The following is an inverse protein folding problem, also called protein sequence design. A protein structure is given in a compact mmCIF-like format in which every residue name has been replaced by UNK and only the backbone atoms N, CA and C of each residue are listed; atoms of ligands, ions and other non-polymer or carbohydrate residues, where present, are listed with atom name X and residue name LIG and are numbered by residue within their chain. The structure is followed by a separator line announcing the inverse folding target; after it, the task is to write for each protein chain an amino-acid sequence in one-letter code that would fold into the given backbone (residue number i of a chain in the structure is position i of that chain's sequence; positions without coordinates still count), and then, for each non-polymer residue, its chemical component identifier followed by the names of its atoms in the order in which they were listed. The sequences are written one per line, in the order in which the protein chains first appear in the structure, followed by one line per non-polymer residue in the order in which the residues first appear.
data_IF_478053555718
#
_entry.id   IF_478053555718
#
_cell.length_a   1.000
_cell.length_b   1.000
_cell.length_c   1.000
_cell.angle_alpha   90.00
_cell.angle_beta   90.00
_cell.angle_gamma   90.00
#
_symmetry.space_group_name_H-M   'P 1'
#
loop_
_entity.id
_entity.type
_entity.pdbx_description
1 polymer ?
#
# COMPACT_ATOMS: atom_id res chain seq x y z
N UNK A 1 5.14 -9.13 25.99
CA UNK A 1 4.20 -9.84 26.53
C UNK A 1 3.95 -11.43 26.69
N UNK A 2 4.58 -12.22 25.48
CA UNK A 2 4.02 -13.19 25.03
C UNK A 2 5.52 -13.95 25.84
N UNK A 3 6.50 -13.73 26.18
CA UNK A 3 7.44 -14.23 26.98
C UNK A 3 7.37 -14.14 28.54
N UNK A 4 6.13 -13.56 28.99
CA UNK A 4 5.83 -13.13 30.69
C UNK A 4 4.46 -14.49 30.66
N UNK A 5 3.59 -14.84 29.36
CA UNK A 5 3.07 -16.06 29.72
C UNK A 5 3.36 -17.34 29.61
N UNK A 6 4.55 -17.59 29.41
CA UNK A 6 5.74 -18.97 28.86
C UNK A 6 5.98 -19.00 30.74
N UNK A 7 5.76 -20.21 31.16
CA UNK A 7 6.43 -20.64 32.45
C UNK A 7 7.80 -20.84 32.24
N UNK A 8 8.81 -20.37 33.42
CA UNK A 8 9.62 -19.81 33.50
C UNK A 8 11.05 -20.91 33.02
N UNK A 9 10.80 -21.94 32.67
CA UNK A 9 11.26 -23.18 32.02
C UNK A 9 11.67 -22.73 30.71
N UNK A 10 10.20 -22.57 29.72
CA UNK A 10 10.29 -22.36 28.84
C UNK A 10 10.55 -20.89 28.36
N UNK A 11 10.83 -19.92 29.15
CA UNK A 11 11.24 -18.13 28.30
C UNK A 11 12.58 -18.50 27.86
N UNK A 12 12.25 -18.01 26.47
CA UNK A 12 13.89 -17.79 25.63
C UNK A 12 14.84 -16.99 26.62
N UNK A 13 16.10 -17.36 26.93
CA UNK A 13 16.99 -16.28 28.00
C UNK A 13 17.47 -15.30 26.71
N UNK A 14 18.09 -15.89 25.58
CA UNK A 14 18.64 -15.02 24.78
C UNK A 14 17.70 -14.81 23.61
N UNK A 15 17.85 -13.35 23.53
CA UNK A 15 17.32 -12.57 22.41
C UNK A 15 17.98 -13.01 21.30
N UNK A 16 17.73 -12.94 20.18
CA UNK A 16 18.35 -13.22 18.83
C UNK A 16 17.78 -12.26 17.95
N UNK A 17 18.55 -12.23 16.26
CA UNK A 17 18.47 -11.30 15.51
C UNK A 17 17.00 -11.31 15.37
N UNK A 18 16.43 -12.52 14.65
CA UNK A 18 14.95 -12.51 14.71
C UNK A 18 13.97 -12.46 15.56
N UNK A 19 14.23 -12.28 16.78
CA UNK A 19 13.45 -11.46 17.71
C UNK A 19 13.43 -9.95 17.86
N UNK A 20 14.38 -9.41 17.56
CA UNK A 20 14.85 -8.01 17.18
C UNK A 20 13.69 -7.49 16.03
N UNK A 21 14.01 -8.57 14.81
CA UNK A 21 13.24 -7.98 13.61
C UNK A 21 11.29 -8.33 13.71
N UNK A 22 11.50 -9.58 14.37
CA UNK A 22 9.88 -9.68 14.86
C UNK A 22 8.89 -7.94 15.61
N UNK A 23 10.52 -7.94 16.63
CA UNK A 23 9.66 -6.77 17.36
C UNK A 23 9.47 -5.29 16.74
N UNK A 24 10.38 -5.07 15.90
CA UNK A 24 10.66 -3.40 14.99
C UNK A 24 9.47 -3.61 13.39
N UNK A 25 9.08 -5.45 13.23
CA UNK A 25 8.44 -5.59 12.27
C UNK A 25 7.10 -5.02 12.41
N UNK A 26 6.47 -5.18 14.25
CA UNK A 26 5.36 -5.23 14.63
C UNK A 26 5.37 -3.72 14.93
N UNK A 27 6.03 -3.20 15.59
CA UNK A 27 6.24 -1.84 16.15
C UNK A 27 5.63 -0.64 14.56
N UNK A 28 6.72 -1.22 13.68
CA UNK A 28 6.47 -0.09 12.64
C UNK A 28 5.43 -1.01 11.47
N UNK A 29 4.72 -1.78 11.97
CA UNK A 29 3.53 -2.93 11.10
C UNK A 29 4.17 -3.17 9.63
N UNK A 30 5.11 -3.48 9.63
CA UNK A 30 6.15 -3.79 8.09
C UNK A 30 6.13 -5.18 8.41
N UNK A 31 6.02 -6.06 7.40
CA UNK A 31 6.45 -7.45 7.33
C UNK A 31 7.93 -7.75 7.70
N UNK A 32 8.09 -8.68 8.41
CA UNK A 32 9.18 -9.01 9.15
C UNK A 32 10.26 -9.11 7.66
N UNK A 33 11.62 -9.16 7.96
CA UNK A 33 12.47 -8.45 6.92
C UNK A 33 12.87 -10.00 6.09
N UNK A 34 13.04 -11.07 6.59
CA UNK A 34 12.70 -12.64 6.26
C UNK A 34 11.20 -12.84 5.53
N UNK A 35 11.81 -12.67 4.16
CA UNK A 35 10.24 -12.95 3.45
C UNK A 35 9.87 -14.31 3.80
N UNK A 36 8.80 -14.73 4.72
CA UNK A 36 8.24 -15.65 5.17
C UNK A 36 7.65 -17.01 4.10
N UNK A 37 8.27 -17.92 4.78
CA UNK A 37 8.30 -19.03 3.23
C UNK A 37 6.73 -18.71 2.70
N UNK A 38 5.52 -18.22 3.42
CA UNK A 38 4.23 -17.89 2.70
C UNK A 38 4.31 -16.56 1.97
N UNK A 39 4.89 -15.87 2.59
CA UNK A 39 4.81 -14.73 1.65
C UNK A 39 5.95 -14.78 0.04
N UNK A 40 6.75 -15.81 0.02
CA UNK A 40 7.13 -15.72 -0.85
C UNK A 40 6.52 -16.41 -2.35
N UNK A 41 6.50 -17.38 -1.17
CA UNK A 41 4.85 -18.46 -2.37
C UNK A 41 4.17 -17.52 -2.77
N UNK A 42 3.25 -16.55 -1.91
CA UNK A 42 2.65 -15.56 -2.05
C UNK A 42 2.53 -14.31 -3.34
N UNK A 43 4.31 -13.86 -3.24
CA UNK A 43 4.26 -13.54 -4.38
C UNK A 43 5.09 -14.41 -5.34
N UNK A 44 5.55 -14.71 -5.42
CA UNK A 44 5.85 -15.99 -6.97
C UNK A 44 4.58 -16.39 -7.29
N UNK A 45 3.23 -16.24 -6.91
CA UNK A 45 2.17 -16.60 -7.60
C UNK A 45 1.10 -15.25 -7.43
N UNK A 46 1.89 -14.65 -7.40
CA UNK A 46 0.69 -13.11 -7.29
C UNK A 46 0.33 -13.16 -9.08
N UNK A 47 1.10 -12.63 -9.93
CA UNK A 47 0.96 -12.98 -11.16
C UNK A 47 -0.31 -13.38 -11.60
N UNK A 48 0.00 -15.42 -11.55
CA UNK A 48 -1.26 -15.82 -11.97
C UNK A 48 -2.20 -15.92 -11.01
N UNK A 49 -2.46 -16.01 -9.71
CA UNK A 49 -3.39 -15.39 -8.86
C UNK A 49 -4.58 -14.32 -9.76
N UNK A 50 -3.70 -13.14 -10.20
CA UNK A 50 -4.42 -12.14 -11.00
C UNK A 50 -5.17 -11.99 -11.82
N UNK A 51 -4.19 -13.42 -12.99
CA UNK A 51 -4.72 -13.75 -14.44
C UNK A 51 -5.60 -14.35 -14.22
N UNK A 52 -5.90 -15.41 -12.85
CA UNK A 52 -7.24 -15.88 -12.87
C UNK A 52 -8.58 -15.10 -12.51
N UNK A 53 -8.61 -13.93 -12.17
CA UNK A 53 -9.50 -12.89 -11.72
C UNK A 53 -9.81 -11.40 -13.01
N UNK A 54 -8.80 -11.50 -13.70
CA UNK A 54 -8.40 -10.01 -14.68
C UNK A 54 -7.87 -10.86 -16.00
N UNK A 55 -9.15 -11.13 -17.14
CA UNK A 55 -8.38 -11.55 -18.20
C UNK A 55 -8.47 -10.28 -19.20
N UNK A 56 -6.79 -10.80 -19.79
CA UNK A 56 -6.54 -10.20 -21.19
C UNK A 56 -5.63 -9.26 -20.35
N UNK A 57 -5.27 -8.32 -19.53
CA UNK A 57 -4.34 -7.26 -18.70
C UNK A 57 -3.07 -7.89 -18.73
N UNK A 58 -2.36 -9.03 -19.07
CA UNK A 58 -1.17 -9.60 -19.00
C UNK A 58 0.13 -8.72 -18.40
N UNK A 59 0.38 -7.98 -19.50
CA UNK A 59 1.50 -7.03 -19.24
C UNK A 59 1.44 -6.16 -17.90
N UNK A 60 0.18 -5.50 -18.12
CA UNK A 60 0.13 -4.65 -16.81
C UNK A 60 0.23 -5.65 -15.55
N UNK A 61 -0.71 -6.79 -15.37
CA UNK A 61 -0.40 -7.55 -13.83
C UNK A 61 1.39 -7.80 -14.25
N UNK A 62 2.00 -8.46 -14.96
CA UNK A 62 3.22 -8.50 -15.33
C UNK A 62 4.20 -7.17 -14.68
N UNK A 63 4.00 -6.55 -14.89
CA UNK A 63 4.60 -4.74 -14.75
C UNK A 63 4.47 -4.67 -13.05
N UNK A 64 3.63 -5.20 -12.49
CA UNK A 64 3.24 -4.72 -11.47
C UNK A 64 3.80 -5.83 -10.43
N UNK A 65 3.19 -7.36 -11.12
CA UNK A 65 4.12 -8.20 -10.10
C UNK A 65 5.57 -8.08 -9.77
N UNK A 66 6.24 -7.50 -11.02
CA UNK A 66 7.72 -7.93 -10.84
C UNK A 66 8.55 -6.23 -10.03
N UNK A 67 7.87 -5.49 -9.94
CA UNK A 67 7.74 -4.03 -8.99
C UNK A 67 7.94 -4.27 -7.82
N UNK A 68 6.80 -4.95 -7.13
CA UNK A 68 6.46 -5.88 -5.86
C UNK A 68 7.50 -6.70 -5.55
N UNK A 69 7.99 -7.33 -6.41
CA UNK A 69 9.03 -8.31 -6.60
C UNK A 69 10.47 -7.97 -6.23
N UNK A 70 10.76 -7.05 -6.95
CA UNK A 70 12.30 -6.31 -7.16
C UNK A 70 11.47 -5.11 -5.59
N UNK A 71 11.13 -4.93 -4.65
CA UNK A 71 10.86 -3.76 -3.56
C UNK A 71 11.35 -5.04 -2.59
N UNK A 72 9.94 -5.89 -2.70
CA UNK A 72 10.74 -7.11 -1.72
C UNK A 72 11.91 -7.72 -1.83
N UNK A 73 12.30 -7.74 -2.69
CA UNK A 73 13.97 -8.06 -2.48
C UNK A 73 14.72 -7.22 -1.76
N UNK A 74 14.25 -5.84 -1.77
CA UNK A 74 15.49 -4.96 -1.51
C UNK A 74 15.96 -4.19 -2.37
N UNK A 75 15.46 -4.19 -3.43
CA UNK A 75 16.07 -3.65 -5.00
C UNK A 75 15.08 -2.42 -5.12
N UNK A 76 14.84 -1.47 -4.68
CA UNK A 76 14.48 -0.32 -4.79
C UNK A 76 14.99 1.25 -3.73
N UNK A 77 14.09 2.21 -3.41
CA UNK A 77 14.91 3.33 -2.84
C UNK A 77 13.83 3.34 -1.51
N UNK A 78 14.57 3.52 -0.74
CA UNK A 78 13.60 3.48 0.84
C UNK A 78 13.00 4.66 1.00
N UNK A 79 13.02 5.94 0.41
CA UNK A 79 12.12 6.83 0.26
C UNK A 79 11.33 7.03 -1.20
N UNK A 80 11.30 6.29 -2.11
CA UNK A 80 10.15 5.88 -3.06
C UNK A 80 9.18 5.26 -2.57
N UNK A 81 7.79 5.03 -3.21
CA UNK A 81 6.78 4.07 -2.83
C UNK A 81 6.96 2.52 -3.41
N UNK A 82 6.89 1.49 -2.94
CA UNK A 82 7.11 0.28 -3.89
C UNK A 82 7.02 0.16 -5.20
N UNK A 83 5.96 1.24 -5.82
CA UNK A 83 5.36 1.66 -6.91
C UNK A 83 4.54 2.62 -7.02
N UNK A 84 4.70 3.24 -8.11
CA UNK A 84 3.64 3.95 -8.95
C UNK A 84 3.65 3.85 -10.48
N UNK A 85 2.15 3.72 -10.44
CA UNK A 85 1.72 3.30 -12.04
C UNK A 85 0.35 4.03 -12.36
N UNK A 86 0.23 4.53 -13.30
CA UNK A 86 -0.88 5.09 -14.01
C UNK A 86 -1.25 4.08 -15.25
N UNK A 87 -2.24 3.67 -15.08
CA UNK A 87 -3.45 2.56 -15.90
C UNK A 87 -4.47 3.23 -16.46
N UNK A 88 -3.81 3.27 -18.19
CA UNK A 88 -4.57 4.31 -19.09
C UNK A 88 -5.33 2.90 -20.01
N UNK A 89 -6.16 3.46 -20.63
CA UNK A 89 -7.22 2.23 -21.27
C UNK A 89 -9.06 2.83 -21.58
N UNK A 90 -9.55 1.60 -21.80
CA UNK A 90 -11.20 2.40 -22.44
C UNK A 90 -11.50 1.86 -20.58
N UNK A 91 -13.11 2.12 -20.70
CA UNK A 91 -13.48 1.65 -19.25
C UNK A 91 -14.05 0.20 -19.58
N UNK A 92 -14.33 -0.23 -18.12
CA UNK A 92 -14.25 -1.56 -18.31
C UNK A 92 -13.94 -2.52 -18.36
N UNK A 93 -12.62 -2.51 -18.87
CA UNK A 93 -11.07 -3.44 -19.17
C UNK A 93 -10.58 -4.05 -17.63
N UNK A 94 -11.11 -3.66 -16.84
CA UNK A 94 -10.28 -4.14 -15.35
C UNK A 94 -9.47 -3.49 -14.77
N UNK A 95 -9.37 -2.18 -15.40
CA UNK A 95 -8.24 -0.93 -14.64
C UNK A 95 -8.46 -1.17 -13.32
N UNK A 96 -9.39 -0.78 -12.09
CA UNK A 96 -9.91 -1.03 -10.95
C UNK A 96 -9.42 -2.12 -10.07
N UNK A 97 -9.88 -3.28 -11.52
CA UNK A 97 -10.16 -4.43 -10.73
C UNK A 97 -9.16 -5.00 -10.08
N UNK A 98 -7.72 -4.74 -11.30
CA UNK A 98 -6.55 -5.39 -10.83
C UNK A 98 -5.91 -5.25 -9.62
N UNK A 99 -6.05 -3.52 -9.19
CA UNK A 99 -5.53 -3.00 -7.94
C UNK A 99 -6.06 -3.68 -6.98
N UNK A 100 -7.85 -3.83 -6.91
CA UNK A 100 -8.71 -4.41 -5.78
C UNK A 100 -7.79 -5.70 -5.49
N UNK A 101 -8.00 -6.93 -6.88
CA UNK A 101 -7.57 -8.00 -6.42
C UNK A 101 -5.86 -8.03 -5.85
N UNK A 102 -4.95 -6.89 -6.38
CA UNK A 102 -3.66 -6.76 -6.31
C UNK A 102 -3.89 -6.53 -4.16
N UNK A 103 -4.36 -5.82 -3.78
CA UNK A 103 -4.79 -5.61 -2.49
C UNK A 103 -5.56 -7.04 -1.59
N UNK A 104 -6.29 -7.25 -2.26
CA UNK A 104 -6.84 -8.91 -1.52
C UNK A 104 -5.79 -10.15 -2.02
N UNK A 105 -5.26 -9.72 -2.82
CA UNK A 105 -4.13 -10.83 -3.06
C UNK A 105 -2.36 -10.71 -2.09
N UNK A 106 -2.15 -9.67 -1.88
CA UNK A 106 -1.15 -8.86 -1.11
C UNK A 106 -1.75 -8.82 0.65
N UNK A 107 -3.39 -9.19 0.93
CA UNK A 107 -3.82 -9.21 2.25
C UNK A 107 -3.21 -8.19 3.18
N UNK A 108 -3.29 -6.48 1.97
CA UNK A 108 -3.27 -5.27 2.38
C UNK A 108 -4.44 -4.64 2.37
N UNK A 109 -4.54 -3.54 2.52
CA UNK A 109 -5.97 -1.83 2.59
C UNK A 109 -5.84 -1.61 1.33
N UNK A 110 -7.03 -1.68 0.57
CA UNK A 110 -7.11 -1.08 -0.25
C UNK A 110 -7.50 1.05 0.00
N UNK A 111 -6.81 1.91 -0.17
CA UNK A 111 -6.90 3.26 0.09
C UNK A 111 -7.93 3.74 -0.96
N UNK A 112 -8.97 4.06 -1.39
CA UNK A 112 -9.47 4.33 -2.37
C UNK A 112 -10.22 6.02 -2.25
N UNK A 113 -9.63 6.69 -3.80
CA UNK A 113 -10.12 7.82 -3.72
C UNK A 113 -10.81 7.86 -5.08
N UNK A 114 -12.07 8.38 -5.20
CA UNK A 114 -12.49 8.86 -6.47
C UNK A 114 -12.01 10.19 -6.45
N UNK A 115 -11.30 10.70 -7.59
CA UNK A 115 -10.72 12.05 -8.50
C UNK A 115 -11.79 12.84 -8.66
N UNK A 116 -12.67 12.28 -9.00
CA UNK A 116 -13.83 13.61 -9.51
C UNK A 116 -14.81 13.83 -8.12
N UNK A 117 -14.49 13.44 -6.77
CA UNK A 117 -14.85 14.51 -5.60
C UNK A 117 -14.00 15.36 -5.64
N UNK A 118 -12.78 15.63 -6.40
CA UNK A 118 -11.16 16.72 -5.69
C UNK A 118 -11.63 17.50 -7.00
N UNK A 119 -12.50 17.83 -7.94
CA UNK A 119 -12.16 18.61 -8.71
C UNK A 119 -11.98 20.32 -8.77
N UNK A 120 -11.87 20.22 -7.45
CA UNK A 120 -12.43 21.82 -7.15
C UNK A 120 -11.14 22.15 -6.25
N UNK A 121 -10.55 23.34 -6.41
CA UNK A 121 -9.27 23.51 -5.17
C UNK A 121 -9.45 23.50 -3.65
N UNK A 122 -11.02 23.94 -3.31
CA UNK A 122 -11.11 23.83 -1.99
C UNK A 122 -11.68 22.54 -1.76
N UNK A 123 -11.75 21.56 -2.37
CA UNK A 123 -11.77 19.85 -2.41
C UNK A 123 -10.64 18.73 -2.04
N UNK A 124 -9.50 19.76 -2.70
CA UNK A 124 -8.20 19.50 -2.81
C UNK A 124 -7.46 19.55 -1.10
N UNK A 125 -8.01 20.51 -0.43
CA UNK A 125 -7.19 20.35 0.75
C UNK A 125 -7.77 19.21 1.79
N UNK A 126 -9.30 19.18 1.77
CA UNK A 126 -9.27 17.89 2.60
C UNK A 126 -8.78 16.47 2.36
N UNK A 127 -7.94 16.55 1.00
CA UNK A 127 -7.60 14.99 0.58
C UNK A 127 -5.92 15.19 1.69
N UNK A 128 -5.76 16.22 1.68
CA UNK A 128 -4.00 16.42 2.12
C UNK A 128 -3.87 17.04 3.70
N UNK A 129 -5.01 17.88 4.03
CA UNK A 129 -5.43 18.41 5.47
C UNK A 129 -5.31 19.94 4.97
N UNK A 130 -5.98 20.85 5.47
CA UNK A 130 -5.88 22.09 5.07
C UNK A 130 -5.05 22.81 6.30
N UNK A 131 -4.18 23.72 6.02
CA UNK A 131 -3.40 24.52 6.46
C UNK A 131 -3.45 25.34 7.76
N UNK A 132 -2.91 25.86 8.33
CA UNK A 132 -3.20 26.41 10.02
C UNK A 132 -4.18 27.53 8.86
N UNK A 133 -4.86 28.14 9.55
CA UNK A 133 -6.21 29.53 10.16
C UNK A 133 -6.88 28.92 8.49
N UNK A 134 -7.08 27.67 8.21
CA UNK A 134 -8.42 27.63 7.27
C UNK A 134 -9.86 26.30 7.92
N UNK A 135 -10.76 26.60 7.73
CA UNK A 135 -11.65 25.58 8.23
C UNK A 135 -11.41 24.21 7.63
N UNK A 136 -11.34 23.68 8.72
CA UNK A 136 -10.97 21.75 8.84
C UNK A 136 -9.02 21.39 9.11
N UNK A 137 -8.70 22.71 9.50
CA UNK A 137 -7.20 22.50 10.09
C UNK A 137 -6.91 21.68 10.87
N UNK A 138 -7.85 21.46 12.09
CA UNK A 138 -7.92 20.36 13.64
C UNK A 138 -8.95 18.98 12.61
N UNK A 139 -8.50 18.86 11.09
CA UNK A 139 -8.92 18.04 10.59
C UNK A 139 -7.58 17.31 9.95
N UNK A 140 -7.15 15.93 9.94
CA UNK A 140 -5.92 15.81 9.38
C UNK A 140 -6.71 15.30 7.84
N UNK A 141 -5.95 15.43 6.68
CA UNK A 141 -5.72 15.13 5.25
C UNK A 141 -6.57 13.70 5.19
N UNK A 142 -7.61 13.18 4.60
CA UNK A 142 -8.05 12.11 4.27
C UNK A 142 -7.25 10.90 3.67
N UNK A 143 -6.17 11.37 2.66
CA UNK A 143 -5.00 10.56 2.47
C UNK A 143 -4.03 10.18 3.66
N UNK A 144 -3.19 11.47 4.11
CA UNK A 144 -2.44 11.49 5.08
C UNK A 144 -3.16 10.37 6.58
N UNK A 145 -3.71 10.61 6.30
CA UNK A 145 -4.65 10.10 7.58
C UNK A 145 -4.92 8.41 7.74
N UNK A 146 -5.22 8.19 6.25
CA UNK A 146 -5.77 6.85 5.77
C UNK A 146 -4.07 6.32 5.69
N UNK A 147 -3.16 6.71 4.97
CA UNK A 147 -1.51 6.34 4.89
C UNK A 147 -0.80 6.08 6.49
N UNK A 148 -0.98 6.56 7.33
CA UNK A 148 -0.75 6.92 8.52
C UNK A 148 -1.29 6.03 9.58
N UNK A 149 -2.53 5.62 8.84
CA UNK A 149 -3.39 4.07 9.84
C UNK A 149 -2.66 2.95 9.15
N UNK A 150 -2.35 3.22 8.00
CA UNK A 150 -2.41 1.79 7.29
C UNK A 150 -1.02 1.95 6.16
N UNK A 151 0.16 1.83 6.87
CA UNK A 151 1.38 2.21 6.00
C UNK A 151 1.91 1.06 4.83
N UNK A 152 0.90 0.26 4.88
CA UNK A 152 1.08 -0.94 3.80
C UNK A 152 -0.37 -1.13 3.63
N UNK A 153 -1.05 -0.31 2.18
CA UNK A 153 -1.83 0.02 1.94
C UNK A 153 -1.28 0.24 0.08
N UNK A 154 -2.74 -0.72 -0.46
CA UNK A 154 -2.70 0.04 -1.81
C UNK A 154 -3.37 1.13 -1.89
N UNK A 155 -2.64 2.31 -2.88
CA UNK A 155 -3.66 3.83 -2.81
C UNK A 155 -4.38 3.66 -4.55
N UNK A 156 -5.48 3.65 -4.22
CA UNK A 156 -6.08 3.96 -5.97
C UNK A 156 -6.66 5.31 -5.72
N UNK A 157 -5.97 5.86 -6.58
CA UNK A 157 -6.77 6.99 -7.07
C UNK A 157 -7.60 6.97 -8.57
N UNK A 158 -8.95 6.83 -8.18
CA UNK A 158 -9.94 6.20 -9.59
C UNK A 158 -10.15 7.97 -10.43
N UNK A 159 -10.32 8.08 -12.02
CA UNK A 159 -10.07 8.76 -12.65
C UNK A 159 -9.09 9.83 -12.08
N UNK A 160 -8.00 9.90 -12.25
CA UNK A 160 -7.36 11.05 -11.72
C UNK A 160 -6.89 12.00 -12.94
N UNK A 161 -7.27 11.68 -14.09
CA UNK A 161 -7.33 12.75 -15.01
C UNK A 161 -8.94 13.95 -14.78
N UNK A 162 -10.05 13.40 -13.66
CA UNK A 162 -10.97 14.94 -13.46
C UNK A 162 -10.64 15.58 -12.57
N UNK A 163 -9.21 15.12 -11.30
CA UNK A 163 -9.05 15.79 -10.57
C UNK A 163 -8.20 17.16 -10.90
N UNK A 164 -8.65 18.26 -9.41
CA UNK A 164 -8.08 19.96 -10.16
C UNK A 164 -6.43 19.19 -9.98
N UNK A 165 -5.78 20.46 -10.84
CA UNK A 165 -4.35 20.56 -11.15
C UNK A 165 -3.56 20.16 -9.88
N UNK A 166 -4.27 21.28 -8.59
CA UNK A 166 -3.18 20.99 -7.15
C UNK A 166 -2.83 19.59 -7.08
N UNK A 167 -3.62 18.70 -7.11
CA UNK A 167 -3.82 17.09 -6.91
C UNK A 167 -2.39 16.38 -7.21
N UNK A 168 -2.33 17.26 -8.67
CA UNK A 168 -0.68 16.69 -9.57
C UNK A 168 0.75 17.21 -8.82
N UNK A 169 0.28 18.35 -8.02
CA UNK A 169 1.67 18.66 -8.05
C UNK A 169 2.41 18.45 -6.47
N UNK A 170 0.60 17.72 -5.41
CA UNK A 170 1.07 16.86 -4.39
C UNK A 170 1.53 16.07 -4.32
N UNK A 171 1.18 14.71 -5.50
CA UNK A 171 1.66 13.54 -5.90
C UNK A 171 3.26 13.78 -6.54
N UNK A 172 3.98 15.04 -6.87
CA UNK A 172 5.43 14.68 -7.30
C UNK A 172 5.78 15.53 -6.63
#
# INVERSE_FOLDING_TARGET
ARSRLMPVSKRKKTVNVADIESVVARIARIPEKSVSATDRDTLKNLGERLKMLVFGQDKAIEALTEAIKMSRAGLGHERKPVGSFLFAGPTGVGKTEVTVQLAKALGIELLRFDMSEYMERHTVSRLIGAPPGYVGFDQGGLLTDAVIKHPHAVVLLDEIEKAHPDVFNLLL
#
